data_IF_577060503818
#
_entry.id   IF_577060503818
#
_cell.length_a   1.000
_cell.length_b   1.000
_cell.length_c   1.000
_cell.angle_alpha   90.00
_cell.angle_beta   90.00
_cell.angle_gamma   90.00
#
_symmetry.space_group_name_H-M   'P 1'
#
loop_
_entity.id
_entity.type
_entity.pdbx_description
1 polymer ?
#
# COMPACT_ATOMS: atom_id res chain seq x y z
N UNK A 1 -18.82 -24.57 -7.79
CA UNK A 1 -18.56 -23.69 -8.92
C UNK A 1 -18.02 -22.49 -8.51
N UNK A 2 -16.87 -22.68 -8.91
CA UNK A 2 -15.65 -21.64 -8.64
C UNK A 2 -15.80 -20.62 -9.21
N UNK A 3 -15.98 -19.35 -8.33
CA UNK A 3 -16.41 -17.88 -8.91
C UNK A 3 -15.04 -17.41 -9.85
N UNK A 4 -15.65 -16.63 -10.88
CA UNK A 4 -14.64 -16.25 -11.98
C UNK A 4 -13.96 -15.36 -10.79
N UNK A 5 -12.73 -15.16 -11.13
CA UNK A 5 -11.22 -13.89 -10.32
C UNK A 5 -12.07 -12.65 -10.52
N UNK A 6 -12.82 -11.99 -11.52
CA UNK A 6 -13.77 -11.01 -11.46
C UNK A 6 -14.65 -10.76 -10.29
N UNK A 7 -15.37 -11.83 -10.12
CA UNK A 7 -16.51 -11.94 -9.29
C UNK A 7 -15.81 -12.31 -8.31
N UNK A 8 -14.50 -13.10 -7.50
CA UNK A 8 -14.60 -13.14 -6.46
C UNK A 8 -13.55 -11.42 -6.03
N UNK A 9 -12.76 -11.26 -6.93
CA UNK A 9 -12.49 -9.13 -6.62
C UNK A 9 -13.67 -8.74 -6.11
N UNK A 10 -14.97 -8.48 -6.76
CA UNK A 10 -16.25 -7.53 -6.44
C UNK A 10 -16.48 -7.97 -5.52
N UNK A 11 -16.51 -9.30 -4.50
CA UNK A 11 -16.96 -9.59 -3.29
C UNK A 11 -16.09 -9.37 -2.43
N UNK A 12 -14.41 -9.77 -2.41
CA UNK A 12 -13.30 -8.79 -1.99
C UNK A 12 -13.27 -7.68 -1.68
N UNK A 13 -13.67 -6.44 -2.57
CA UNK A 13 -13.64 -5.36 -2.12
C UNK A 13 -14.83 -5.03 -1.42
N UNK A 14 -16.20 -5.42 -1.45
CA UNK A 14 -17.59 -5.19 -1.03
C UNK A 14 -17.09 -5.81 0.71
N UNK A 15 -16.58 -7.00 0.81
CA UNK A 15 -15.79 -7.26 2.26
C UNK A 15 -15.14 -6.59 2.84
N UNK A 16 -13.93 -6.19 1.77
CA UNK A 16 -13.06 -5.14 3.03
C UNK A 16 -13.52 -3.67 3.15
N UNK A 17 -14.37 -3.19 2.26
CA UNK A 17 -15.17 -2.06 2.11
C UNK A 17 -16.52 -1.95 3.67
N UNK A 18 -16.34 -2.91 3.93
CA UNK A 18 -17.57 -3.02 4.91
C UNK A 18 -17.99 -2.14 6.23
N UNK A 19 -16.15 -3.09 6.66
CA UNK A 19 -16.10 -1.87 8.22
C UNK A 19 -15.91 -0.91 7.94
N UNK A 20 -16.12 0.20 7.23
CA UNK A 20 -15.67 1.51 6.71
C UNK A 20 -17.50 1.81 6.70
N UNK A 21 -18.30 1.19 6.82
CA UNK A 21 -19.59 1.89 7.10
C UNK A 21 -19.92 2.43 8.43
N UNK A 22 -19.32 1.78 9.07
CA UNK A 22 -19.55 2.77 10.66
C UNK A 22 -18.74 3.85 10.54
N UNK A 23 -17.45 4.19 10.09
CA UNK A 23 -17.21 5.51 9.95
C UNK A 23 -17.36 5.97 9.01
N UNK A 24 -18.66 6.39 8.15
CA UNK A 24 -19.65 7.16 7.54
C UNK A 24 -19.21 7.14 6.03
N UNK A 25 -20.78 7.89 5.23
CA UNK A 25 -20.52 7.39 3.85
C UNK A 25 -19.48 7.27 3.10
N UNK A 26 -18.78 8.54 3.65
CA UNK A 26 -17.31 9.41 2.74
C UNK A 26 -16.61 7.80 2.95
N UNK A 27 -15.78 7.33 3.91
CA UNK A 27 -14.95 6.12 4.40
C UNK A 27 -15.46 4.99 3.27
N UNK A 28 -16.45 4.80 3.59
CA UNK A 28 -17.27 3.71 2.79
C UNK A 28 -17.31 3.68 1.40
N UNK A 29 -17.72 4.73 0.69
CA UNK A 29 -17.14 5.36 -0.53
C UNK A 29 -15.93 5.31 -1.46
N UNK A 30 -14.94 5.58 -0.06
CA UNK A 30 -13.53 5.88 -0.43
C UNK A 30 -13.23 4.08 -0.69
N UNK A 31 -13.28 3.74 0.63
CA UNK A 31 -12.78 2.72 0.17
C UNK A 31 -13.33 1.24 -0.68
N UNK A 32 -14.25 1.70 -1.22
CA UNK A 32 -15.03 0.57 -1.92
C UNK A 32 -14.42 1.50 -3.67
N UNK A 33 -14.53 2.75 -3.62
CA UNK A 33 -13.91 3.53 -4.89
C UNK A 33 -12.45 3.21 -4.94
N UNK A 34 -11.54 3.17 -3.90
CA UNK A 34 -9.84 2.93 -3.93
C UNK A 34 -10.02 1.49 -4.24
N UNK A 35 -10.51 0.31 -3.17
CA UNK A 35 -10.16 -0.89 -3.73
C UNK A 35 -10.78 -1.06 -5.14
N UNK A 36 -11.75 -0.68 -5.40
CA UNK A 36 -12.20 -1.58 -6.85
C UNK A 36 -11.56 -0.26 -7.94
N UNK A 37 -11.00 0.13 -7.63
CA UNK A 37 -10.81 1.19 -9.12
C UNK A 37 -9.08 1.31 -9.08
N UNK A 38 -8.47 0.83 -8.14
CA UNK A 38 -6.69 1.06 -8.04
C UNK A 38 -6.50 -0.44 -8.62
N UNK A 39 -6.07 -0.91 -9.59
CA UNK A 39 -5.49 -2.05 -10.04
C UNK A 39 -4.51 -3.17 -8.60
N UNK A 40 -3.67 -2.02 -8.19
CA UNK A 40 -2.66 -2.21 -7.22
C UNK A 40 -3.11 -3.57 -6.34
N UNK A 41 -4.03 -3.07 -5.46
CA UNK A 41 -4.67 -4.53 -4.20
C UNK A 41 -5.23 -5.58 -4.83
N UNK A 42 -5.69 -5.77 -6.41
CA UNK A 42 -5.93 -7.02 -6.53
C UNK A 42 -4.65 -7.62 -7.04
N UNK A 43 -3.46 -7.25 -7.98
CA UNK A 43 -2.36 -7.57 -8.15
C UNK A 43 -1.50 -7.84 -6.89
N UNK A 44 -1.63 -7.05 -5.80
CA UNK A 44 -1.00 -7.78 -4.32
C UNK A 44 -0.61 -9.29 -4.21
N UNK A 45 -2.45 -9.33 -4.52
CA UNK A 45 -2.93 -11.27 -3.68
C UNK A 45 -2.88 -12.04 -5.26
N UNK A 46 -2.95 -11.75 -6.36
CA UNK A 46 -2.79 -12.26 -7.49
C UNK A 46 -1.27 -12.93 -7.59
N UNK A 47 -0.77 -11.75 -7.62
CA UNK A 47 0.66 -12.15 -7.67
C UNK A 47 1.52 -12.67 -6.16
N UNK A 48 0.56 -12.43 -5.08
CA UNK A 48 1.39 -13.60 -3.95
C UNK A 48 2.59 -12.71 -3.51
N UNK A 49 2.77 -11.26 -3.62
CA UNK A 49 3.46 -10.44 -3.31
C UNK A 49 3.46 -10.23 -1.70
N UNK A 50 2.40 -10.50 -0.76
CA UNK A 50 2.48 -10.86 0.50
C UNK A 50 2.29 -11.85 1.32
N UNK A 51 2.33 -12.76 0.58
CA UNK A 51 2.33 -14.35 1.01
C UNK A 51 3.33 -14.70 1.94
N UNK A 52 3.28 -15.41 2.88
CA UNK A 52 4.38 -15.98 3.70
C UNK A 52 4.41 -14.70 4.87
N UNK A 53 4.65 -13.71 4.58
CA UNK A 53 4.60 -12.35 5.39
C UNK A 53 4.27 -11.87 6.63
N UNK A 54 4.71 -12.18 7.70
CA UNK A 54 4.18 -11.79 9.21
C UNK A 54 3.57 -10.98 9.76
N UNK A 55 5.00 -9.79 9.01
CA UNK A 55 5.12 -8.37 9.96
C UNK A 55 4.93 -7.40 8.63
N UNK A 56 4.15 -6.80 8.41
CA UNK A 56 3.70 -5.55 6.99
C UNK A 56 3.72 -4.33 7.75
N UNK A 57 4.37 -3.40 7.49
CA UNK A 57 4.54 -2.20 7.59
C UNK A 57 3.77 -1.46 6.62
N UNK A 58 2.78 -0.31 6.76
CA UNK A 58 1.96 0.21 5.80
C UNK A 58 2.45 1.72 5.94
N UNK A 59 2.84 2.55 5.40
CA UNK A 59 3.60 3.80 5.27
C UNK A 59 2.64 4.71 4.53
N UNK A 60 2.49 5.37 4.91
CA UNK A 60 1.38 6.62 4.41
C UNK A 60 -0.21 5.21 4.21
N UNK A 61 -1.08 4.27 5.28
CA UNK A 61 -1.66 3.98 5.32
C UNK A 61 -3.10 4.24 5.07
N UNK A 62 -3.26 5.73 4.83
CA UNK A 62 -4.58 6.25 4.94
C UNK A 62 -5.16 5.74 5.95
N UNK A 63 -6.81 5.49 5.89
CA UNK A 63 -7.72 4.86 6.54
C UNK A 63 -7.46 3.16 6.57
N UNK A 64 -6.58 2.46 6.52
CA UNK A 64 -6.00 1.36 6.54
C UNK A 64 -6.56 0.25 5.83
N UNK A 65 -6.70 1.00 4.44
CA UNK A 65 -6.97 -0.10 3.22
C UNK A 65 -6.45 -1.11 2.93
N UNK A 66 -5.15 -1.34 2.74
CA UNK A 66 -4.06 -2.30 3.32
C UNK A 66 -4.99 -3.83 4.21
N UNK A 67 -4.72 -2.85 5.19
CA UNK A 67 -5.00 -3.89 6.34
C UNK A 67 -6.31 -4.77 6.61
N UNK A 68 -7.49 -3.88 5.57
CA UNK A 68 -9.09 -4.30 5.41
C UNK A 68 -8.84 -4.96 4.44
N UNK A 69 -8.19 -4.84 3.15
CA UNK A 69 -8.15 -5.92 2.26
C UNK A 69 -7.17 -7.20 2.67
N UNK A 70 -5.95 -7.05 2.96
CA UNK A 70 -5.52 -8.60 3.64
C UNK A 70 -6.53 -9.03 4.87
N UNK A 71 -7.34 -8.50 5.83
CA UNK A 71 -7.83 -9.45 6.50
C UNK A 71 -9.12 -9.98 5.85
N UNK A 72 -9.60 -9.23 4.86
CA UNK A 72 -10.88 -9.71 4.15
C UNK A 72 -10.57 -11.15 3.32
N UNK A 73 -9.01 -11.22 2.51
CA UNK A 73 -8.50 -12.03 1.84
C UNK A 73 -8.26 -13.37 2.66
N UNK A 74 -7.64 -13.37 4.03
CA UNK A 74 -7.29 -14.35 5.00
C UNK A 74 -8.81 -14.80 5.33
N UNK A 75 -10.06 -13.70 5.72
CA UNK A 75 -11.15 -14.47 5.86
C UNK A 75 -12.20 -15.19 4.34
N UNK A 76 -11.55 -14.94 3.00
CA UNK A 76 -11.87 -15.51 2.15
C UNK A 76 -11.37 -16.94 1.62
N UNK A 77 -9.96 -17.10 2.69
CA UNK A 77 -9.55 -18.30 2.13
C UNK A 77 -10.28 -19.08 3.34
N UNK A 78 -9.93 -18.52 4.77
CA UNK A 78 -10.69 -19.53 5.61
C UNK A 78 -12.19 -20.37 5.78
N UNK A 79 -12.67 -19.40 4.81
CA UNK A 79 -14.05 -20.03 4.01
C UNK A 79 -14.21 -20.44 2.90
N UNK A 80 -12.85 -21.05 2.35
CA UNK A 80 -12.68 -22.20 1.66
C UNK A 80 -13.18 -21.37 0.26
N UNK A 81 -13.66 -20.27 -0.78
CA UNK A 81 -13.70 -19.35 -1.63
C UNK A 81 -12.55 -18.86 -1.88
N UNK A 82 -11.06 -19.11 -1.56
CA UNK A 82 -10.14 -18.46 -2.03
C UNK A 82 -9.59 -19.07 -4.00
N UNK A 83 -8.92 -18.24 -4.59
CA UNK A 83 -8.89 -19.10 -5.84
C UNK A 83 -7.69 -19.93 -6.08
N UNK A 84 -8.20 -21.10 -6.66
CA UNK A 84 -7.05 -22.44 -6.19
C UNK A 84 -6.08 -22.13 -7.33
N UNK A 85 -6.03 -21.32 -8.30
CA UNK A 85 -4.96 -21.01 -9.37
C UNK A 85 -4.02 -19.38 -8.90
N UNK A 86 -4.75 -18.86 -7.75
CA UNK A 86 -3.76 -17.77 -7.17
C UNK A 86 -2.90 -18.88 -6.06
N UNK A 87 -1.61 -17.88 -5.70
CA UNK A 87 -0.64 -18.11 -4.58
C UNK A 87 -1.80 -18.43 -3.23
N UNK A 88 -0.57 -18.95 -2.64
CA UNK A 88 -1.83 -18.73 -0.71
C UNK A 88 -2.27 -17.53 -0.51
N UNK A 89 -3.34 -17.13 -0.18
CA UNK A 89 -4.00 -16.04 1.03
C UNK A 89 -2.83 -15.38 1.69
N UNK A 90 -2.37 -14.04 1.60
CA UNK A 90 -1.44 -13.87 3.08
C UNK A 90 -2.40 -13.82 4.11
N UNK A 91 -1.76 -14.06 5.14
CA UNK A 91 -2.15 -14.54 6.52
C UNK A 91 -1.01 -13.31 7.58
N UNK A 92 -0.78 -12.38 7.64
CA UNK A 92 0.05 -11.56 8.29
C UNK A 92 -0.72 -11.92 9.74
N UNK A 93 0.88 -11.82 10.96
CA UNK A 93 0.67 -11.91 12.08
C UNK A 93 -0.03 -10.17 12.94
N UNK A 94 0.96 -9.20 12.01
CA UNK A 94 0.78 -8.52 12.28
C UNK A 94 1.03 -7.28 10.98
N UNK A 95 -0.07 -6.21 11.31
CA UNK A 95 0.24 -5.10 9.99
C UNK A 95 0.16 -3.93 10.86
N UNK A 96 1.28 -2.89 10.45
CA UNK A 96 1.17 -1.92 11.58
C UNK A 96 1.05 -0.45 10.36
N UNK A 97 0.40 0.47 10.46
CA UNK A 97 -0.14 1.13 9.55
C UNK A 97 0.70 2.22 10.31
N UNK A 98 1.63 3.72 9.39
CA UNK A 98 1.73 5.06 9.61
C UNK A 98 1.21 5.88 8.97
N UNK A 99 0.71 6.91 9.41
CA UNK A 99 0.04 8.06 8.57
C UNK A 99 0.29 9.27 9.19
N UNK A 100 0.29 10.13 8.38
CA UNK A 100 0.32 11.48 9.54
C UNK A 100 -1.05 12.31 9.59
N UNK A 101 -1.77 12.05 8.59
CA UNK A 101 -2.93 12.68 9.06
C UNK A 101 -3.89 12.08 10.15
N UNK A 102 -4.05 12.72 10.85
CA UNK A 102 -4.59 12.12 12.73
C UNK A 102 -6.00 11.96 12.14
N UNK A 103 -6.88 12.44 11.59
CA UNK A 103 -8.52 12.04 11.30
C UNK A 103 -8.54 10.66 10.25
N UNK A 104 -7.29 10.39 9.14
CA UNK A 104 -7.53 8.84 8.60
C UNK A 104 -6.98 7.57 9.49
N UNK A 105 -6.06 7.98 10.85
CA UNK A 105 -5.88 7.00 11.57
C UNK A 105 -6.76 7.01 12.76
N UNK A 106 -7.69 7.87 13.10
CA UNK A 106 -8.82 7.51 13.78
C UNK A 106 -9.91 6.74 13.02
N UNK A 107 -9.95 6.90 11.85
CA UNK A 107 -10.66 6.36 10.78
C UNK A 107 -10.57 4.71 10.78
N UNK A 108 -9.23 4.49 10.66
CA UNK A 108 -8.54 3.16 10.07
C UNK A 108 -8.74 2.67 11.81
N UNK A 109 -8.77 3.03 13.08
CA UNK A 109 -8.84 1.88 14.35
C UNK A 109 -10.25 1.85 14.37
N UNK A 110 -11.01 3.15 14.16
CA UNK A 110 -12.70 2.80 14.03
C UNK A 110 -12.83 1.42 13.31
N UNK A 111 -12.87 1.59 12.15
CA UNK A 111 -13.03 0.66 11.12
C UNK A 111 -12.64 -0.57 11.35
N UNK A 112 -11.24 -0.70 11.77
CA UNK A 112 -10.77 -1.91 12.04
C UNK A 112 -10.61 -2.54 13.82
N UNK A 113 -11.35 -1.15 14.42
CA UNK A 113 -10.92 -2.01 15.81
C UNK A 113 -10.98 -3.35 16.56
N UNK A 114 -11.76 -4.47 16.07
CA UNK A 114 -11.82 -6.00 15.91
C UNK A 114 -10.41 -6.25 15.86
N UNK A 115 -9.40 -6.21 14.95
CA UNK A 115 -8.34 -6.61 14.27
C UNK A 115 -7.29 -6.09 15.15
N UNK A 116 -7.41 -4.51 15.47
CA UNK A 116 -6.64 -3.72 16.87
C UNK A 116 -6.51 -3.98 17.81
N UNK A 117 -7.84 -4.81 18.70
CA UNK A 117 -8.22 -5.78 19.69
C UNK A 117 -7.50 -6.82 20.08
N UNK A 118 -7.46 -7.00 18.57
CA UNK A 118 -6.91 -8.95 18.65
C UNK A 118 -5.20 -8.83 18.25
N UNK A 119 -4.52 -7.41 18.21
CA UNK A 119 -3.63 -7.58 17.90
C UNK A 119 -2.95 -7.64 16.44
N UNK A 120 -3.44 -7.59 15.91
CA UNK A 120 -3.48 -8.08 14.23
C UNK A 120 -3.48 -6.53 13.94
N UNK A 121 -4.11 -5.49 13.92
CA UNK A 121 -3.58 -3.88 13.37
C UNK A 121 -3.10 -3.33 14.80
N UNK A 122 -2.13 -2.33 14.15
CA UNK A 122 -2.06 -0.97 14.66
C UNK A 122 -1.90 -0.01 13.75
N UNK A 123 -2.05 0.93 14.30
CA UNK A 123 -2.08 2.66 13.23
C UNK A 123 -1.51 3.53 14.25
N UNK A 124 -0.63 4.10 13.66
CA UNK A 124 0.11 5.13 14.64
C UNK A 124 -0.14 6.70 13.64
N UNK A 125 -0.30 7.67 14.43
CA UNK A 125 -0.23 8.88 13.79
C UNK A 125 1.31 9.44 13.45
N UNK A 126 1.92 8.93 12.61
CA UNK A 126 3.33 9.63 12.52
C UNK A 126 3.78 10.48 11.15
N UNK A 127 5.08 11.13 11.24
CA UNK A 127 5.42 11.70 10.23
C UNK A 127 6.62 10.38 9.17
N UNK A 128 6.34 9.88 8.59
CA UNK A 128 7.18 9.00 7.70
C UNK A 128 8.90 9.43 7.64
N UNK A 129 9.10 10.92 7.67
CA UNK A 129 10.30 11.12 7.84
C UNK A 129 11.27 10.96 8.95
N UNK A 130 10.56 11.10 10.53
CA UNK A 130 11.04 10.80 11.68
C UNK A 130 10.28 9.11 12.46
N UNK A 131 9.51 8.89 11.81
CA UNK A 131 8.47 7.36 12.48
C UNK A 131 9.66 6.30 12.64
N UNK A 132 10.12 5.76 13.71
CA UNK A 132 10.30 4.79 14.07
C UNK A 132 9.60 3.44 13.20
N UNK A 133 10.11 2.95 12.33
CA UNK A 133 9.52 1.67 11.34
C UNK A 133 9.69 0.61 11.73
N UNK A 134 10.66 0.14 12.92
CA UNK A 134 10.48 -1.25 14.17
C UNK A 134 11.42 -2.10 12.97
N UNK A 135 10.88 -3.39 13.03
CA UNK A 135 11.02 -4.83 12.40
C UNK A 135 9.81 -5.22 11.27
N UNK A 136 10.07 -5.46 9.97
CA UNK A 136 9.00 -6.24 9.30
C UNK A 136 9.83 -6.83 7.78
N UNK A 137 9.10 -7.95 7.59
CA UNK A 137 9.08 -8.83 6.56
C UNK A 137 8.56 -8.36 5.29
N UNK A 138 7.75 -7.30 5.17
CA UNK A 138 7.30 -6.63 4.08
C UNK A 138 7.34 -4.82 4.74
N UNK A 139 7.20 -4.07 3.59
CA UNK A 139 6.97 -2.97 3.99
C UNK A 139 6.18 -2.36 2.18
N UNK A 140 5.18 -1.95 2.73
CA UNK A 140 4.51 -1.19 0.79
C UNK A 140 4.53 0.53 1.51
N UNK A 141 4.61 1.18 0.57
CA UNK A 141 4.65 2.34 0.35
C UNK A 141 3.86 2.62 -0.83
N UNK A 142 2.02 3.23 -1.19
CA UNK A 142 1.68 3.33 -2.34
C UNK A 142 1.65 5.09 -2.21
N UNK A 143 2.04 5.47 -3.29
CA UNK A 143 1.70 6.81 -3.78
C UNK A 143 2.03 7.88 -2.63
N UNK A 144 2.75 7.70 -1.98
CA UNK A 144 2.91 8.70 -0.61
C UNK A 144 4.66 9.40 -0.79
N UNK A 145 5.55 8.56 -1.21
CA UNK A 145 6.50 9.00 -1.32
C UNK A 145 7.05 10.47 -1.77
N UNK A 146 6.33 10.82 -2.81
CA UNK A 146 6.45 12.20 -3.41
C UNK A 146 6.13 13.17 -2.78
N UNK A 147 5.46 12.69 -1.83
CA UNK A 147 5.25 14.36 -0.96
C UNK A 147 6.26 14.69 -0.20
N UNK A 148 7.45 14.48 0.17
CA UNK A 148 8.62 14.70 0.92
C UNK A 148 9.46 15.06 -0.35
N UNK A 149 10.72 16.21 -0.19
CA UNK A 149 12.13 16.23 -0.41
C UNK A 149 12.83 14.85 -1.46
N UNK A 150 13.31 15.10 -2.15
CA UNK A 150 14.32 13.70 -2.72
C UNK A 150 15.41 13.60 -1.63
N UNK A 151 16.35 14.11 -0.54
CA UNK A 151 16.85 13.93 0.24
C UNK A 151 15.93 13.52 1.40
N UNK A 152 14.86 13.67 1.72
CA UNK A 152 14.34 12.96 2.55
C UNK A 152 13.56 11.22 2.32
N UNK A 153 13.52 11.31 0.76
CA UNK A 153 12.67 10.19 0.59
C UNK A 153 14.01 9.05 0.60
N UNK A 154 15.50 9.58 0.20
CA UNK A 154 16.46 8.57 0.48
C UNK A 154 16.84 7.69 1.95
N UNK A 155 16.55 9.31 2.59
CA UNK A 155 16.88 8.56 4.33
C UNK A 155 15.58 7.65 4.54
N UNK A 156 14.17 7.87 4.18
CA UNK A 156 13.09 6.46 4.57
C UNK A 156 13.51 5.51 3.54
N UNK A 157 13.73 5.19 2.16
CA UNK A 157 14.54 4.16 1.82
C UNK A 157 15.09 3.93 2.73
N UNK A 158 16.60 4.26 2.75
CA UNK A 158 17.54 3.21 3.97
C UNK A 158 17.24 3.04 4.98
N UNK A 159 16.37 3.62 5.70
CA UNK A 159 15.06 3.39 7.19
C UNK A 159 14.81 2.43 6.98
N UNK A 160 13.57 1.69 5.90
CA UNK A 160 13.21 1.04 5.19
C UNK A 160 13.90 -0.59 5.10
N UNK A 161 15.09 -0.63 4.50
CA UNK A 161 16.30 -1.10 4.34
C UNK A 161 16.92 -1.47 5.53
N UNK A 162 16.66 -1.14 6.57
CA UNK A 162 16.95 -1.74 8.11
C UNK A 162 16.19 -1.49 8.95
N UNK A 163 14.97 -1.50 8.54
CA UNK A 163 13.70 -2.64 9.34
C UNK A 163 13.06 -3.84 8.61
N UNK A 164 13.98 -3.89 7.40
CA UNK A 164 13.37 -4.97 6.32
C UNK A 164 14.62 -6.17 7.09
N UNK A 165 13.54 -7.32 7.34
CA UNK A 165 14.32 -8.47 8.01
C UNK A 165 15.43 -9.64 6.69
N UNK A 166 15.63 -9.86 7.23
CA UNK A 166 16.69 -10.91 5.35
C UNK A 166 15.60 -11.62 5.03
N UNK A 167 15.59 -10.94 3.56
CA UNK A 167 14.90 -11.78 2.18
C UNK A 167 13.63 -10.89 2.59
N UNK A 168 13.57 -9.60 3.22
CA UNK A 168 12.13 -8.45 3.37
C UNK A 168 12.13 -8.21 2.06
N UNK A 169 10.48 -7.52 2.07
CA UNK A 169 10.25 -7.26 0.40
C UNK A 169 9.76 -5.77 0.57
N UNK A 170 10.28 -4.77 -0.41
CA UNK A 170 9.49 -3.06 -0.52
C UNK A 170 8.87 -3.48 -1.81
N UNK A 171 7.44 -2.95 -1.67
CA UNK A 171 6.77 -2.69 -2.49
C UNK A 171 6.20 -1.30 -2.35
N UNK A 172 7.01 -0.60 -3.58
CA UNK A 172 6.73 0.75 -3.50
C UNK A 172 5.96 1.10 -4.83
N UNK A 173 4.84 1.86 -4.88
CA UNK A 173 4.84 2.62 -5.90
C UNK A 173 5.15 3.64 -6.15
N UNK A 174 5.16 4.27 -7.36
CA UNK A 174 5.49 5.61 -8.06
C UNK A 174 4.97 5.97 -9.19
N UNK A 175 4.28 7.11 -9.53
CA UNK A 175 4.66 7.35 -10.60
C UNK A 175 5.89 8.18 -12.03
N UNK A 176 5.85 7.30 -12.82
CA UNK A 176 6.40 8.00 -13.95
C UNK A 176 6.40 8.75 -13.92
N UNK A 177 8.22 10.00 -13.37
CA UNK A 177 7.69 11.52 -13.69
C UNK A 177 8.04 11.46 -15.56
N UNK A 178 8.28 10.49 -16.62
CA UNK A 178 8.97 10.20 -17.49
C UNK A 178 7.88 10.09 -18.35
N UNK A 179 6.34 9.68 -18.04
CA UNK A 179 5.42 9.23 -18.54
C UNK A 179 4.17 10.11 -19.35
N UNK A 180 4.52 11.45 -19.50
CA UNK A 180 4.25 11.95 -19.83
C UNK A 180 2.79 12.87 -19.89
N UNK A 181 1.61 12.89 -20.57
CA UNK A 181 0.50 13.27 -20.57
C UNK A 181 -0.13 12.34 -18.94
N UNK A 182 -0.04 11.49 -18.47
CA UNK A 182 -0.71 10.67 -17.47
C UNK A 182 0.00 10.91 -16.20
N UNK A 183 1.43 11.66 -16.39
CA UNK A 183 2.08 12.29 -15.14
C UNK A 183 1.03 13.48 -14.42
N UNK A 184 0.67 14.31 -15.80
CA UNK A 184 -0.16 15.57 -15.62
C UNK A 184 -1.51 15.34 -15.22
N UNK A 185 -2.14 14.28 -14.78
CA UNK A 185 -3.60 13.84 -14.74
C UNK A 185 -3.52 13.07 -13.30
N UNK A 186 -2.58 12.28 -13.08
CA UNK A 186 -1.88 12.50 -11.78
C UNK A 186 -1.82 13.37 -10.61
N UNK A 187 -0.95 14.71 -11.24
CA UNK A 187 -1.10 15.95 -10.32
C UNK A 187 -2.52 16.69 -10.10
N UNK A 188 -3.02 16.18 -11.19
CA UNK A 188 -4.25 17.17 -10.94
C UNK A 188 -5.41 16.12 -9.87
N UNK A 189 -5.44 15.11 -9.68
CA UNK A 189 -6.38 14.16 -8.85
C UNK A 189 -5.74 14.49 -7.49
N UNK A 190 -4.29 14.16 -7.01
CA UNK A 190 -3.49 14.55 -5.96
C UNK A 190 -3.72 16.03 -5.42
N UNK A 191 -3.88 17.06 -6.20
CA UNK A 191 -3.87 18.47 -6.16
C UNK A 191 -5.26 19.05 -5.63
N UNK A 192 -6.50 18.08 -6.26
CA UNK A 192 -8.02 17.94 -5.74
C UNK A 192 -8.05 17.23 -4.53
N UNK A 193 -7.51 16.12 -4.22
CA UNK A 193 -7.70 15.02 -2.69
C UNK A 193 -6.95 16.34 -1.86
N UNK A 194 -5.78 16.78 -2.20
CA UNK A 194 -4.71 17.70 -0.75
C UNK A 194 -5.55 18.68 -0.55
N UNK A 195 -6.20 19.17 -1.42
CA UNK A 195 -6.96 20.75 -1.21
C UNK A 195 -8.39 20.68 -0.37
N UNK A 196 -8.76 19.47 -0.44
CA UNK A 196 -10.06 18.68 0.27
C UNK A 196 -9.81 18.03 1.25
N UNK A 197 -7.99 17.89 1.78
CA UNK A 197 -7.90 17.80 3.03
C UNK A 197 -7.04 18.39 3.93
N UNK A 198 -7.13 19.83 2.96
CA UNK A 198 -6.85 21.19 3.91
C UNK A 198 -4.89 21.61 3.72
N UNK A 199 -4.23 20.23 2.89
CA UNK A 199 -2.74 20.92 3.08
C UNK A 199 -2.71 21.69 1.62
N UNK A 200 -1.76 23.02 1.72
CA UNK A 200 -1.25 23.57 0.57
C UNK A 200 0.00 22.14 0.41
N UNK A 201 -0.11 21.82 -0.60
CA UNK A 201 0.99 21.18 -1.49
C UNK A 201 1.74 21.92 -2.31
N UNK A 202 2.78 22.59 -1.84
CA UNK A 202 3.91 23.08 -2.83
C UNK A 202 4.26 22.82 -3.74
N UNK A 203 4.79 21.36 -3.39
CA UNK A 203 5.51 20.88 -5.14
C UNK A 203 5.36 19.36 -4.55
N UNK A 204 5.71 18.39 -5.63
CA UNK A 204 5.63 17.40 -5.59
C UNK A 204 7.17 16.64 -6.05
N UNK A 205 7.66 16.16 -5.92
CA UNK A 205 9.04 15.50 -6.01
C UNK A 205 8.83 14.44 -6.62
N UNK A 206 8.84 14.46 -7.85
CA UNK A 206 8.58 13.09 -8.64
C UNK A 206 10.56 12.75 -9.39
N UNK A 207 10.53 11.15 -9.35
CA UNK A 207 11.51 10.95 -10.06
C UNK A 207 11.34 9.98 -11.34
N UNK A 208 12.42 10.34 -12.29
CA UNK A 208 12.29 8.98 -13.38
C UNK A 208 12.55 7.53 -12.54
N UNK A 209 11.88 7.01 -13.33
CA UNK A 209 11.83 5.32 -12.80
C UNK A 209 13.23 4.65 -12.76
N UNK A 210 14.29 4.99 -13.49
CA UNK A 210 15.48 4.68 -13.85
C UNK A 210 16.05 5.31 -12.33
N UNK A 211 16.16 6.26 -11.57
CA UNK A 211 16.33 7.01 -10.30
C UNK A 211 16.08 6.34 -9.27
N UNK A 212 14.75 5.74 -9.31
CA UNK A 212 14.09 4.85 -8.15
C UNK A 212 14.89 3.54 -8.22
N UNK A 213 15.25 3.26 -9.18
CA UNK A 213 15.42 1.56 -9.55
C UNK A 213 16.99 1.36 -9.04
N UNK A 214 17.51 2.86 -9.26
CA UNK A 214 19.34 2.91 -9.19
C UNK A 214 19.59 3.35 -7.47
N UNK A 215 18.42 3.99 -7.47
CA UNK A 215 18.72 3.87 -5.37
C UNK A 215 17.89 3.24 -5.18
N UNK A 216 17.44 2.04 -5.05
CA UNK A 216 17.02 0.51 -4.45
C UNK A 216 18.02 -0.27 -5.22
N UNK A 217 18.62 -0.39 -6.09
CA UNK A 217 19.62 -1.06 -5.87
C UNK A 217 21.02 -0.71 -5.09
N UNK A 218 21.55 0.67 -4.81
CA UNK A 218 22.27 0.98 -4.18
C UNK A 218 22.27 0.68 -2.69
N UNK A 219 20.63 0.33 -2.38
CA UNK A 219 20.31 -0.21 -1.11
C UNK A 219 20.63 -1.57 -1.15
N UNK A 220 21.48 -2.03 -2.05
CA UNK A 220 20.97 -4.02 -1.82
C UNK A 220 19.63 -4.44 -1.93
N UNK A 221 18.67 -3.80 -2.80
CA UNK A 221 17.94 -4.65 -3.51
C UNK A 221 18.13 -4.93 -5.01
N UNK A 222 17.14 -6.18 -4.90
CA UNK A 222 16.72 -6.39 -6.45
C UNK A 222 15.32 -6.08 -6.75
N UNK A 223 15.49 -5.34 -7.71
CA UNK A 223 14.53 -4.26 -8.33
C UNK A 223 13.64 -5.13 -9.34
N UNK A 224 12.52 -5.07 -9.64
CA UNK A 224 11.46 -5.50 -10.43
C UNK A 224 10.79 -5.09 -10.61
N UNK A 225 10.56 -4.14 -11.86
CA UNK A 225 9.35 -3.22 -12.51
C UNK A 225 8.19 -3.44 -13.06
N UNK A 226 6.49 -3.15 -12.19
CA UNK A 226 5.52 -3.35 -12.44
C UNK A 226 4.72 -2.96 -13.19
N UNK A 227 4.31 -2.63 -14.42
CA UNK A 227 3.43 -1.87 -15.00
C UNK A 227 2.07 -1.46 -14.21
N UNK A 228 1.70 -0.31 -13.15
CA UNK A 228 0.36 -0.76 -12.46
C UNK A 228 -0.90 0.23 -13.11
N UNK A 229 -0.68 0.58 -14.17
CA UNK A 229 -1.64 1.94 -14.56
C UNK A 229 -2.93 1.17 -15.49
N UNK A 230 -3.03 -0.13 -15.50
CA UNK A 230 -3.99 -0.59 -16.12
C UNK A 230 -5.58 0.18 -15.51
N UNK A 231 -6.37 0.63 -16.45
CA UNK A 231 -7.76 1.00 -15.87
C UNK A 231 -7.48 2.33 -15.47
N UNK A 232 -6.35 2.72 -15.49
CA UNK A 232 -6.20 4.37 -15.34
C UNK A 232 -5.18 5.27 -15.86
N UNK A 233 -5.50 6.37 -15.54
CA UNK A 233 -5.03 7.32 -16.23
C UNK A 233 -3.49 7.87 -16.42
N UNK A 234 -3.25 6.89 -15.19
CA UNK A 234 -1.75 7.48 -14.73
C UNK A 234 -1.01 6.54 -15.12
N UNK A 235 0.38 7.10 -14.94
CA UNK A 235 1.63 6.21 -15.49
C UNK A 235 2.25 5.38 -13.80
N UNK A 236 1.70 4.73 -13.25
CA UNK A 236 2.01 4.46 -12.27
C UNK A 236 2.74 2.59 -12.48
N UNK A 237 3.79 2.81 -11.33
CA UNK A 237 4.73 1.48 -11.64
C UNK A 237 4.71 0.93 -10.14
N UNK A 238 5.04 -0.25 -9.97
CA UNK A 238 4.71 -0.92 -8.73
C UNK A 238 6.22 -1.64 -8.84
N UNK A 239 7.34 -0.86 -7.70
CA UNK A 239 8.56 -1.41 -8.09
C UNK A 239 8.54 -2.44 -6.40
N UNK A 240 9.07 -4.01 -6.98
CA UNK A 240 9.19 -5.07 -6.22
C UNK A 240 10.42 -5.09 -5.82
N UNK A 241 10.80 -4.44 -4.69
CA UNK A 241 11.89 -4.82 -4.10
C UNK A 241 12.21 -5.96 -3.35
N UNK A 242 13.37 -6.63 -3.59
CA UNK A 242 13.60 -7.93 -2.51
C UNK A 242 14.76 -7.46 -2.18
N UNK A 243 15.56 -7.39 -0.96
CA UNK A 243 16.30 -7.06 -0.18
C UNK A 243 16.88 -8.45 -0.14
N UNK A 244 18.41 -8.36 -0.88
CA UNK A 244 19.31 -9.48 -0.93
C UNK A 244 19.53 -10.18 0.34
N UNK A 245 19.78 -11.70 0.02
CA UNK A 245 20.30 -12.05 1.01
C UNK A 245 21.73 -11.62 1.47
N UNK A 246 22.28 -11.51 2.48
CA UNK A 246 23.92 -11.42 2.87
C UNK A 246 24.73 -12.54 2.71
N UNK A 247 25.71 -12.69 2.22
CA UNK A 247 26.21 -14.43 2.13
C UNK A 247 26.67 -14.52 3.02
#
# INVERSE_FOLDING_TARGET
>A
MTATPAAFIQHLITAAAEPYRASGRYAWYFARGKLGGDPVFAHLLAAGLLTGRQRILDIGCGQGLLTSWLLAAQAASSRGTWPGNWPDAPRPAHVRGIELMAHDVVRADSALAPAVQAGQASFVQADMCSADFGQADAVVILDVLHYVPIAAQDDVLARVRQSLSPGGVLLLRVGDAAGGLGFKISNWVDHVVTTLRGHRLSTLYCRPLAAWQDTLRGLGFDVEAQAMSQGTPFANVLLVARLRATP
#
